data_IF_037653862833
#
_entry.id   IF_037653862833
#
_cell.length_a   1.000
_cell.length_b   1.000
_cell.length_c   1.000
_cell.angle_alpha   90.00
_cell.angle_beta   90.00
_cell.angle_gamma   90.00
#
_symmetry.space_group_name_H-M   'P 1'
#
loop_
_entity.id
_entity.type
_entity.pdbx_description
1 polymer ?
#
# COMPACT_ATOMS: atom_id res chain seq x y z
N UNK A 1 -51.76 -9.35 -57.32
CA UNK A 1 -51.22 -7.94 -57.02
C UNK A 1 -50.77 -7.82 -55.64
N UNK A 2 -49.45 -7.70 -55.49
CA UNK A 2 -49.37 -7.96 -53.95
C UNK A 2 -48.16 -6.14 -53.38
N UNK A 3 -48.86 -5.69 -52.77
CA UNK A 3 -48.45 -4.44 -51.50
C UNK A 3 -47.49 -3.81 -51.95
N UNK A 4 -48.67 -2.43 -51.74
CA UNK A 4 -47.17 -1.02 -51.54
C UNK A 4 -46.55 -0.79 -50.34
N UNK A 5 -45.53 -0.01 -50.44
CA UNK A 5 -44.83 0.56 -49.72
C UNK A 5 -44.92 1.89 -49.44
N UNK A 6 -44.91 2.26 -47.82
CA UNK A 6 -44.90 3.19 -47.17
C UNK A 6 -44.09 3.67 -45.81
N UNK A 7 -42.74 4.31 -46.05
CA UNK A 7 -42.78 5.10 -45.28
C UNK A 7 -42.81 5.34 -43.90
N UNK A 8 -42.36 6.03 -42.70
CA UNK A 8 -41.05 6.77 -42.52
C UNK A 8 -40.96 7.19 -41.24
N UNK A 9 -39.42 7.11 -40.57
CA UNK A 9 -38.46 7.39 -39.35
C UNK A 9 -39.94 8.10 -38.14
N UNK A 10 -39.37 7.64 -37.57
CA UNK A 10 -39.80 7.84 -36.25
C UNK A 10 -37.92 8.10 -35.22
N UNK A 11 -37.65 9.69 -35.33
CA UNK A 11 -36.62 9.54 -34.32
C UNK A 11 -36.68 9.29 -33.30
N UNK A 12 -35.74 8.66 -31.97
CA UNK A 12 -35.55 8.25 -30.83
C UNK A 12 -34.53 9.75 -30.52
N UNK A 13 -34.54 10.75 -30.04
CA UNK A 13 -34.25 11.59 -28.85
C UNK A 13 -33.76 10.95 -27.75
N UNK A 14 -32.41 11.06 -27.66
CA UNK A 14 -32.13 10.40 -26.36
C UNK A 14 -31.36 11.73 -25.55
N UNK A 15 -32.16 12.29 -24.24
CA UNK A 15 -31.72 13.25 -23.32
C UNK A 15 -30.33 13.17 -22.58
N UNK A 16 -28.97 13.40 -23.33
CA UNK A 16 -27.72 13.39 -22.68
C UNK A 16 -28.17 14.29 -21.15
N UNK A 17 -28.18 13.61 -19.81
CA UNK A 17 -28.07 14.65 -18.94
C UNK A 17 -26.71 14.03 -18.21
N UNK A 18 -25.51 15.11 -18.09
CA UNK A 18 -24.81 14.84 -17.61
C UNK A 18 -24.79 15.70 -16.25
N UNK A 19 -25.06 14.36 -15.28
CA UNK A 19 -25.20 15.47 -13.95
C UNK A 19 -23.65 15.50 -13.15
N UNK A 20 -22.97 16.74 -13.50
CA UNK A 20 -21.65 17.17 -13.01
C UNK A 20 -21.81 17.57 -11.66
N UNK A 21 -21.47 15.85 -10.34
CA UNK A 21 -21.33 15.64 -9.32
C UNK A 21 -19.46 15.80 -9.18
N UNK A 22 -19.29 17.34 -9.01
CA UNK A 22 -18.11 17.87 -8.18
C UNK A 22 -18.20 16.98 -7.02
N UNK A 23 -17.48 15.98 -6.70
CA UNK A 23 -17.27 15.38 -5.08
C UNK A 23 -15.84 16.13 -4.65
N UNK A 24 -16.05 17.31 -4.00
CA UNK A 24 -14.95 17.77 -2.97
C UNK A 24 -14.51 16.54 -2.41
N UNK A 25 -13.32 15.45 -2.29
CA UNK A 25 -13.21 14.70 -1.80
C UNK A 25 -13.22 14.91 0.32
N UNK A 26 -14.08 14.68 0.92
CA UNK A 26 -14.33 15.13 2.25
C UNK A 26 -12.64 14.09 2.97
N UNK A 27 -12.51 14.95 3.20
CA UNK A 27 -10.86 14.85 4.39
C UNK A 27 -11.85 13.96 5.45
N UNK A 28 -11.55 12.46 5.99
CA UNK A 28 -12.12 11.93 6.84
C UNK A 28 -11.19 12.00 8.28
N UNK A 29 -11.59 12.51 9.21
CA UNK A 29 -10.08 12.19 10.23
C UNK A 29 -9.56 10.84 10.33
N UNK A 30 -8.70 11.06 10.49
CA UNK A 30 -7.50 9.45 10.68
C UNK A 30 -7.99 9.42 11.73
N UNK A 31 -8.40 7.73 11.90
CA UNK A 31 -8.20 6.69 12.73
C UNK A 31 -6.98 6.14 12.79
N UNK A 32 -6.63 6.29 13.90
CA UNK A 32 -5.16 4.86 13.78
C UNK A 32 -5.51 3.48 13.04
N UNK A 33 -5.72 3.21 11.89
CA UNK A 33 -5.81 2.15 11.52
C UNK A 33 -4.96 1.24 11.70
N UNK A 34 -5.87 0.12 12.25
CA UNK A 34 -4.89 -0.97 12.81
C UNK A 34 -4.85 -1.69 12.10
N UNK A 35 -4.06 -1.41 10.48
CA UNK A 35 -3.64 -2.02 9.64
C UNK A 35 -1.86 -2.44 9.89
N UNK A 36 -1.57 -1.67 11.24
CA UNK A 36 -0.43 -2.47 11.38
C UNK A 36 -0.26 -3.79 12.07
N UNK A 37 -1.45 -4.27 12.33
CA UNK A 37 -1.66 -5.71 12.70
C UNK A 37 -1.30 -6.49 12.63
N UNK A 38 -1.98 -6.76 11.06
CA UNK A 38 -2.11 -7.72 10.03
C UNK A 38 -0.63 -7.88 9.22
N UNK A 39 0.56 -7.50 9.84
CA UNK A 39 1.70 -7.17 8.51
C UNK A 39 2.78 -8.56 9.13
N UNK A 40 3.10 -9.49 8.16
CA UNK A 40 4.33 -10.24 8.42
C UNK A 40 5.48 -10.03 8.49
N UNK A 41 5.98 -10.33 9.75
CA UNK A 41 7.56 -9.65 10.39
C UNK A 41 7.38 -9.70 11.54
N UNK A 42 8.18 -9.39 12.74
CA UNK A 42 8.52 -9.33 14.12
C UNK A 42 7.69 -8.39 14.45
N UNK A 43 6.82 -8.58 14.66
CA UNK A 43 5.75 -7.18 15.37
C UNK A 43 6.69 -7.41 17.01
N UNK A 44 5.70 -6.34 17.74
CA UNK A 44 6.16 -6.45 19.30
C UNK A 44 5.60 -6.82 20.09
N UNK A 45 4.20 -7.90 19.60
CA UNK A 45 3.34 -8.89 20.27
C UNK A 45 4.46 -10.07 20.31
N UNK A 46 4.30 -10.78 18.82
CA UNK A 46 5.34 -11.99 19.05
C UNK A 46 6.43 -12.43 19.54
N UNK A 47 7.56 -10.90 19.55
CA UNK A 47 8.43 -10.55 19.95
C UNK A 47 8.61 -11.07 21.63
N UNK A 48 7.56 -10.68 22.47
CA UNK A 48 7.10 -10.75 23.50
C UNK A 48 6.88 -12.29 24.13
N UNK A 49 6.55 -13.18 23.15
CA UNK A 49 5.90 -14.52 23.08
C UNK A 49 7.09 -15.51 22.70
N UNK A 50 8.20 -15.15 22.27
CA UNK A 50 9.45 -15.88 21.56
C UNK A 50 10.56 -16.05 23.39
N UNK A 51 9.89 -15.59 24.39
CA UNK A 51 10.62 -15.61 25.83
C UNK A 51 12.39 -15.45 25.47
N UNK A 52 12.19 -13.87 25.28
CA UNK A 52 13.79 -13.75 24.89
C UNK A 52 14.43 -13.42 26.13
N UNK A 53 15.79 -14.23 25.87
CA UNK A 53 17.23 -13.43 26.60
C UNK A 53 17.12 -11.90 27.19
N UNK A 54 17.51 -11.46 28.23
CA UNK A 54 17.60 -10.01 28.44
C UNK A 54 18.75 -9.85 27.40
N UNK A 55 19.53 -10.72 27.38
CA UNK A 55 21.49 -10.88 26.14
C UNK A 55 20.48 -10.26 24.85
N UNK A 56 19.69 -11.12 24.59
CA UNK A 56 18.69 -10.86 23.56
C UNK A 56 18.13 -9.73 23.03
N UNK A 57 17.35 -9.20 24.27
CA UNK A 57 16.54 -8.01 24.09
C UNK A 57 17.31 -6.82 24.31
N UNK A 58 18.22 -6.82 24.87
CA UNK A 58 19.50 -5.52 24.57
C UNK A 58 19.95 -5.25 23.37
N UNK A 59 20.40 -6.97 22.15
CA UNK A 59 20.78 -6.49 20.96
C UNK A 59 19.94 -6.63 20.36
N UNK A 60 18.02 -6.23 20.55
CA UNK A 60 16.88 -6.02 19.64
C UNK A 60 16.93 -4.49 19.86
N UNK A 61 17.30 -4.38 21.08
CA UNK A 61 17.33 -2.65 21.44
C UNK A 61 18.42 -1.77 20.38
N UNK A 62 19.35 -2.12 20.39
CA UNK A 62 20.82 -1.57 20.01
C UNK A 62 20.03 -1.52 18.60
N UNK A 63 19.84 -2.81 17.69
CA UNK A 63 19.85 -2.60 16.46
C UNK A 63 18.20 -1.97 15.63
N UNK A 64 17.42 -1.99 17.21
CA UNK A 64 16.36 -0.76 16.67
C UNK A 64 16.46 0.49 16.43
N UNK A 65 17.54 1.02 17.43
CA UNK A 65 18.16 2.42 18.30
C UNK A 65 19.21 2.58 16.36
N UNK A 66 20.00 1.71 15.96
CA UNK A 66 20.46 1.79 15.06
C UNK A 66 19.60 2.51 13.86
N UNK A 67 18.65 1.39 13.34
CA UNK A 67 18.04 1.70 12.51
C UNK A 67 17.25 3.18 12.76
N UNK A 68 16.53 3.59 13.68
CA UNK A 68 16.16 4.79 13.87
C UNK A 68 16.99 5.83 13.76
N UNK A 69 17.99 5.56 14.24
CA UNK A 69 19.29 7.09 14.08
C UNK A 69 19.54 7.14 12.29
N UNK A 70 19.62 5.63 11.81
CA UNK A 70 20.08 5.69 10.40
C UNK A 70 18.28 6.00 9.50
N UNK A 71 16.82 5.81 10.05
CA UNK A 71 16.28 6.14 9.26
C UNK A 71 16.35 7.87 9.61
N UNK A 72 16.36 8.54 11.17
CA UNK A 72 16.05 9.77 11.25
C UNK A 72 17.38 10.96 10.55
N UNK A 73 18.37 10.25 10.24
CA UNK A 73 19.41 10.58 8.98
C UNK A 73 18.64 10.36 7.37
N UNK A 74 18.57 9.49 7.26
CA UNK A 74 17.48 9.58 5.81
C UNK A 74 16.84 10.89 5.96
N UNK A 75 15.62 11.02 6.70
CA UNK A 75 14.60 11.76 6.98
C UNK A 75 15.07 13.31 7.14
N UNK A 76 16.43 13.80 7.22
CA UNK A 76 16.64 15.26 7.53
C UNK A 76 17.12 15.75 6.06
N UNK A 77 17.29 15.35 4.96
CA UNK A 77 17.34 15.82 3.79
C UNK A 77 16.22 15.15 2.50
N UNK A 78 15.29 14.56 3.15
CA UNK A 78 14.84 14.13 2.08
C UNK A 78 13.51 14.78 2.12
N UNK A 79 13.06 16.08 2.71
CA UNK A 79 11.67 17.10 2.51
C UNK A 79 11.79 17.39 0.83
N UNK A 80 12.72 18.29 0.54
CA UNK A 80 12.73 18.86 -0.73
C UNK A 80 12.90 17.70 -1.59
N UNK A 81 13.65 16.97 -1.64
CA UNK A 81 14.03 16.01 -2.60
C UNK A 81 12.73 15.15 -2.85
N UNK A 82 11.99 14.99 -2.13
CA UNK A 82 10.62 14.18 -2.02
C UNK A 82 9.55 15.14 -2.59
N UNK A 83 9.41 16.54 -2.51
CA UNK A 83 8.76 17.82 -3.31
C UNK A 83 9.19 17.43 -4.57
N UNK A 84 10.15 17.79 -4.86
CA UNK A 84 10.42 17.62 -6.29
C UNK A 84 9.98 16.19 -7.26
N UNK A 85 10.61 15.35 -6.70
CA UNK A 85 9.93 13.91 -6.66
C UNK A 85 9.22 13.42 -7.00
N UNK A 86 7.85 14.53 -6.80
CA UNK A 86 6.65 14.21 -6.44
C UNK A 86 6.00 15.24 -7.37
N UNK A 87 6.36 16.12 -8.00
CA UNK A 87 6.18 17.58 -8.70
C UNK A 87 6.86 16.62 -9.81
N UNK A 88 8.09 16.24 -10.08
CA UNK A 88 8.21 15.78 -11.66
C UNK A 88 7.28 14.32 -12.10
N UNK A 89 6.90 13.95 -10.91
CA UNK A 89 5.85 13.00 -10.76
C UNK A 89 4.86 13.20 -11.46
N UNK A 90 3.93 14.04 -11.34
CA UNK A 90 2.59 14.75 -11.25
C UNK A 90 2.58 15.51 -13.01
N UNK A 91 3.51 15.80 -12.75
CA UNK A 91 4.38 16.32 -14.71
C UNK A 91 4.50 15.42 -15.45
N UNK A 92 4.97 14.27 -15.03
CA UNK A 92 5.35 13.14 -16.26
C UNK A 92 3.92 12.44 -16.09
N UNK A 93 2.49 12.46 -15.46
CA UNK A 93 1.78 11.82 -15.34
C UNK A 93 0.62 12.64 -15.97
N UNK A 94 0.92 14.45 -15.83
CA UNK A 94 -0.28 15.11 -16.73
C UNK A 94 -0.39 14.81 -18.04
N UNK A 95 1.38 14.89 -18.22
CA UNK A 95 2.13 15.07 -19.68
C UNK A 95 1.23 13.36 -20.43
N UNK A 96 1.18 12.27 -19.97
CA UNK A 96 0.93 11.01 -20.17
C UNK A 96 -0.80 11.14 -20.42
N UNK A 97 -1.84 11.72 -19.29
CA UNK A 97 -2.81 11.81 -19.44
C UNK A 97 -3.70 12.84 -20.06
N UNK A 98 -2.95 14.08 -20.21
CA UNK A 98 -3.72 15.04 -21.57
C UNK A 98 -3.24 14.77 -23.04
N UNK A 99 -2.33 14.22 -22.93
CA UNK A 99 -1.86 13.70 -24.29
C UNK A 99 -3.02 13.24 -25.78
N UNK A 100 -3.12 14.00 -26.61
CA UNK A 100 -3.81 13.38 -27.53
C UNK A 100 -4.24 11.66 -28.06
N UNK A 101 -3.00 11.00 -27.77
CA UNK A 101 -2.78 9.54 -27.56
C UNK A 101 -2.23 9.24 -26.73
N UNK A 102 -3.15 8.15 -26.15
CA UNK A 102 -2.05 7.08 -24.71
C UNK A 102 -0.73 6.42 -25.12
N UNK A 103 -0.01 6.86 -24.30
CA UNK A 103 1.29 5.77 -25.05
C UNK A 103 1.93 4.76 -23.74
N UNK A 104 1.73 3.74 -23.98
CA UNK A 104 1.35 2.47 -23.22
C UNK A 104 3.03 2.50 -22.79
N UNK A 105 3.91 2.54 -23.76
CA UNK A 105 5.47 2.73 -23.21
C UNK A 105 5.55 4.15 -21.86
N UNK A 106 5.77 5.37 -22.29
CA UNK A 106 5.58 5.84 -21.08
C UNK A 106 4.62 5.90 -19.65
N UNK A 107 3.76 5.26 -20.19
CA UNK A 107 2.81 4.54 -18.67
C UNK A 107 3.90 3.19 -17.92
N UNK A 108 4.09 2.75 -18.24
CA UNK A 108 5.06 1.48 -17.91
C UNK A 108 6.50 1.89 -17.53
N UNK A 109 7.05 3.20 -17.82
CA UNK A 109 7.76 3.48 -17.35
C UNK A 109 7.99 4.03 -16.15
N UNK A 110 6.93 5.33 -16.02
CA UNK A 110 6.57 5.76 -14.61
C UNK A 110 6.13 4.95 -13.94
N UNK A 111 5.38 3.43 -14.22
CA UNK A 111 4.60 2.44 -13.02
C UNK A 111 6.15 1.38 -12.69
N UNK A 112 7.46 1.75 -13.59
CA UNK A 112 8.83 0.71 -13.46
C UNK A 112 9.59 1.69 -12.19
N UNK A 113 9.37 3.18 -12.48
CA UNK A 113 10.32 3.79 -11.39
C UNK A 113 10.27 3.72 -9.84
N UNK A 114 8.71 3.59 -9.89
CA UNK A 114 8.25 3.62 -8.38
C UNK A 114 8.07 1.75 -8.47
N UNK A 115 8.24 0.93 -8.92
CA UNK A 115 7.88 -0.56 -8.74
C UNK A 115 9.79 -0.93 -8.19
N UNK A 116 10.47 -0.14 -8.86
CA UNK A 116 12.34 -0.25 -8.36
C UNK A 116 12.35 0.23 -7.27
N UNK A 117 12.05 1.69 -6.44
CA UNK A 117 12.00 2.43 -5.47
C UNK A 117 11.18 1.29 -4.55
N UNK A 118 10.32 0.55 -4.69
CA UNK A 118 9.36 -0.17 -3.70
C UNK A 118 10.33 -1.75 -3.51
N UNK A 119 10.69 -2.28 -4.70
CA UNK A 119 11.54 -3.30 -4.37
C UNK A 119 12.62 -2.98 -3.65
N UNK A 120 13.58 -1.50 -3.79
CA UNK A 120 15.00 -1.73 -2.78
C UNK A 120 14.48 -1.60 -1.36
N UNK A 121 13.10 -1.05 -1.39
CA UNK A 121 12.47 -0.56 -0.14
C UNK A 121 12.19 -1.74 0.58
N UNK A 122 11.92 -3.25 -0.06
CA UNK A 122 11.51 -4.27 0.38
C UNK A 122 12.49 -5.15 1.05
N UNK A 123 13.95 -5.32 -0.25
CA UNK A 123 14.97 -6.14 0.25
C UNK A 123 15.71 -5.69 1.61
N UNK A 124 15.79 -3.77 1.68
CA UNK A 124 16.22 -3.18 2.68
C UNK A 124 15.18 -3.81 4.27
N UNK A 125 14.09 -3.65 4.05
CA UNK A 125 13.58 -4.48 5.18
C UNK A 125 13.43 -5.54 5.68
N UNK A 126 13.55 -6.39 4.48
CA UNK A 126 14.03 -8.52 4.63
C UNK A 126 15.30 -8.15 5.26
N UNK A 127 16.78 -6.96 4.70
CA UNK A 127 17.78 -7.77 5.05
C UNK A 127 17.65 -6.61 6.85
N UNK A 128 17.04 -6.08 7.24
CA UNK A 128 16.61 -5.50 8.55
C UNK A 128 15.81 -6.98 9.51
N UNK A 129 15.48 -7.32 8.95
CA UNK A 129 14.29 -8.67 9.58
C UNK A 129 15.46 -9.80 9.59
N UNK A 130 16.12 -10.23 8.89
CA UNK A 130 17.27 -11.03 8.16
C UNK A 130 18.18 -11.13 9.87
N UNK A 131 18.88 -9.75 10.27
CA UNK A 131 19.37 -9.45 10.93
C UNK A 131 18.90 -9.86 12.60
N UNK A 132 17.68 -9.48 12.46
CA UNK A 132 16.74 -9.70 13.49
C UNK A 132 16.85 -11.02 14.27
N UNK A 133 16.69 -11.80 13.18
CA UNK A 133 16.32 -13.43 13.06
C UNK A 133 17.88 -14.08 13.36
N UNK A 134 18.78 -13.33 13.18
CA UNK A 134 19.99 -13.94 13.90
C UNK A 134 20.85 -13.76 14.89
N UNK A 135 19.49 -12.91 15.88
CA UNK A 135 19.83 -12.95 17.31
C UNK A 135 19.21 -14.30 17.91
N UNK A 136 18.27 -14.79 17.56
CA UNK A 136 17.43 -15.64 17.98
C UNK A 136 17.95 -16.98 17.81
N UNK A 137 17.53 -18.18 18.14
CA UNK A 137 17.60 -19.40 18.52
C UNK A 137 17.39 -20.38 17.14
N UNK A 138 17.54 -21.80 17.09
CA UNK A 138 16.99 -22.44 16.58
C UNK A 138 15.70 -22.40 16.94
N UNK A 139 15.23 -22.86 18.43
CA UNK A 139 13.76 -23.19 18.84
C UNK A 139 13.14 -21.88 18.74
N UNK A 140 13.69 -20.54 19.07
CA UNK A 140 12.61 -19.70 18.83
C UNK A 140 12.38 -19.21 17.24
N UNK A 141 13.30 -19.34 16.72
CA UNK A 141 12.53 -19.56 14.55
C UNK A 141 11.34 -20.39 14.57
N UNK A 142 11.68 -21.77 15.20
CA UNK A 142 10.28 -22.59 14.82
C UNK A 142 9.17 -22.07 15.32
N UNK A 143 9.45 -21.88 17.28
CA UNK A 143 7.84 -21.06 17.65
C UNK A 143 7.54 -19.69 17.22
N UNK A 144 8.60 -18.85 16.31
CA UNK A 144 7.85 -17.84 15.82
C UNK A 144 7.20 -17.89 14.44
N UNK A 145 7.51 -19.52 13.24
CA UNK A 145 6.80 -19.41 12.72
C UNK A 145 5.30 -19.68 12.92
N UNK A 146 5.08 -20.75 14.14
CA UNK A 146 4.00 -21.07 14.25
C UNK A 146 3.31 -19.96 14.77
N UNK A 147 3.84 -18.92 15.66
CA UNK A 147 3.21 -17.21 15.94
C UNK A 147 2.59 -17.01 14.76
N UNK A 148 3.31 -16.66 13.90
CA UNK A 148 3.59 -16.20 12.40
C UNK A 148 1.85 -16.80 11.78
N UNK A 149 1.82 -18.03 12.03
CA UNK A 149 0.26 -18.76 11.11
C UNK A 149 -0.66 -18.46 11.88
N UNK A 150 -0.77 -18.24 12.97
CA UNK A 150 -2.16 -18.28 13.98
C UNK A 150 -1.74 -16.91 14.00
N UNK A 151 -1.27 -15.98 14.11
CA UNK A 151 -1.24 -14.03 13.75
C UNK A 151 -1.99 -13.94 12.30
N UNK A 152 -1.83 -15.13 11.22
CA UNK A 152 -2.36 -14.57 9.92
C UNK A 152 -3.59 -15.18 9.68
N UNK A 153 -3.96 -16.12 10.65
CA UNK A 153 -5.36 -17.02 10.50
C UNK A 153 -6.19 -15.84 11.40
N UNK A 154 -5.73 -15.77 12.72
CA UNK A 154 -6.76 -14.71 13.23
C UNK A 154 -6.85 -13.31 12.70
N UNK A 155 -5.93 -12.78 12.37
CA UNK A 155 -6.35 -11.74 11.14
C UNK A 155 -7.27 -11.89 9.70
N UNK A 156 -7.19 -13.34 9.17
CA UNK A 156 -8.04 -13.47 8.49
C UNK A 156 -9.37 -13.46 8.85
N UNK A 157 -9.68 -14.00 9.85
CA UNK A 157 -10.98 -13.93 10.63
C UNK A 157 -11.40 -12.68 11.12
N UNK A 158 -10.62 -11.91 11.66
CA UNK A 158 -10.74 -10.61 12.20
C UNK A 158 -11.03 -9.13 11.30
N UNK A 159 -10.90 -9.68 9.58
CA UNK A 159 -11.13 -8.98 8.74
C UNK A 159 -12.66 -8.17 8.92
N UNK A 160 -13.11 -7.24 9.26
CA UNK A 160 -14.74 -6.87 9.24
C UNK A 160 -15.17 -6.73 7.88
N UNK A 161 -15.64 -7.47 7.10
CA UNK A 161 -16.33 -7.44 6.13
C UNK A 161 -16.95 -6.44 5.83
N UNK A 162 -16.46 -5.52 4.73
CA UNK A 162 -17.03 -4.07 5.00
C UNK A 162 -18.43 -4.00 4.29
N UNK A 163 -19.19 -5.01 5.32
CA UNK A 163 -20.44 -4.98 5.07
C UNK A 163 -21.23 -3.49 4.84
N UNK A 164 -21.55 -3.04 4.33
CA UNK A 164 -22.13 -1.49 3.74
C UNK A 164 -22.60 -1.48 4.61
N UNK A 165 -22.67 0.09 5.40
CA UNK A 165 -23.61 0.51 6.33
C UNK A 165 -25.33 1.23 5.61
N UNK A 166 -25.59 0.07 5.51
CA UNK A 166 -26.93 0.15 5.19
C UNK A 166 -27.96 1.70 5.50
N UNK A 167 -27.79 2.89 4.43
CA UNK A 167 -27.93 3.80 5.00
C UNK A 167 -29.83 4.16 4.48
N UNK A 168 -30.04 3.59 5.88
CA UNK A 168 -31.36 4.13 6.34
C UNK A 168 -31.65 6.34 6.25
#
# INVERSE_FOLDING_TARGET
MKMSKKLIIASIALPLALSATGVFAFGGKHHQDRHEECRPGLDRGMMKELNLTDSQKEQFKTLRQANKEEMKERFKGEPEQRGELREDRAEKLNDLLLADKFDPAKATEIAQEKSNKQVERQVQMLSKQHKMFSILTPEQKEQFVELQKEHLEECGDDMPRHKGKDRK
#
